data_IF_776318155444
#
_entry.id   IF_776318155444
#
_cell.length_a   1.000
_cell.length_b   1.000
_cell.length_c   1.000
_cell.angle_alpha   90.00
_cell.angle_beta   90.00
_cell.angle_gamma   90.00
#
_symmetry.space_group_name_H-M   'P 1'
#
loop_
_entity.id
_entity.type
_entity.pdbx_description
1 polymer ?
#
# COMPACT_ATOMS: atom_id res chain seq x y z
N UNK A 1 38.86 60.88 1.49
CA UNK A 1 37.25 61.10 1.64
C UNK A 1 37.32 60.78 3.39
N UNK A 2 36.48 61.72 4.03
CA UNK A 2 36.10 61.68 5.11
C UNK A 2 35.84 60.02 5.71
N UNK A 3 36.29 59.71 6.81
CA UNK A 3 35.33 58.23 7.46
C UNK A 3 33.89 58.56 8.07
N UNK A 4 33.05 58.84 6.86
CA UNK A 4 31.76 58.08 7.61
C UNK A 4 31.58 56.44 8.47
N UNK A 5 31.89 56.79 9.14
CA UNK A 5 31.78 55.66 10.48
C UNK A 5 32.36 54.08 9.77
N UNK A 6 33.51 53.84 9.74
CA UNK A 6 33.84 52.26 9.23
C UNK A 6 33.16 51.49 9.37
N UNK A 7 33.07 51.55 10.32
CA UNK A 7 31.77 50.43 10.99
C UNK A 7 30.62 49.95 10.43
N UNK A 8 30.20 51.01 9.98
CA UNK A 8 28.53 51.50 9.78
C UNK A 8 27.89 50.57 9.00
N UNK A 9 28.31 50.08 7.93
CA UNK A 9 28.01 48.93 7.03
C UNK A 9 28.09 47.70 7.43
N UNK A 10 28.80 47.59 8.55
CA UNK A 10 28.53 45.79 9.60
C UNK A 10 27.15 46.19 10.59
N UNK A 11 27.65 47.33 11.12
CA UNK A 11 26.61 47.64 12.12
C UNK A 11 25.03 47.22 11.61
N UNK A 12 24.82 48.35 9.90
CA UNK A 12 23.39 47.96 9.41
C UNK A 12 23.50 46.39 8.69
N UNK A 13 24.45 46.20 8.52
CA UNK A 13 24.40 44.41 8.15
C UNK A 13 23.80 43.38 9.54
N UNK A 14 24.34 43.83 10.04
CA UNK A 14 24.03 42.57 11.87
C UNK A 14 22.49 42.92 12.18
N UNK A 15 21.77 43.86 11.65
CA UNK A 15 20.98 44.30 11.66
C UNK A 15 19.79 43.76 10.77
N UNK A 16 20.20 42.97 10.00
CA UNK A 16 19.49 42.56 8.65
C UNK A 16 19.65 43.76 7.54
N UNK A 17 20.16 44.66 7.32
CA UNK A 17 20.03 45.71 6.49
C UNK A 17 21.31 46.30 5.50
N UNK A 18 21.50 44.71 4.56
CA UNK A 18 22.09 45.10 3.77
C UNK A 18 22.58 46.00 2.60
N UNK A 19 23.68 46.67 2.73
CA UNK A 19 24.12 47.96 1.78
C UNK A 19 24.54 47.48 0.47
N UNK A 20 24.84 48.01 -1.00
CA UNK A 20 25.46 47.85 -2.09
C UNK A 20 27.21 46.74 -1.36
N UNK A 21 26.41 45.66 -2.41
CA UNK A 21 27.60 45.10 -2.30
C UNK A 21 28.78 45.14 -3.70
N UNK A 22 29.79 45.79 -3.73
CA UNK A 22 30.50 45.61 -4.99
C UNK A 22 32.36 44.77 -4.47
N UNK A 23 32.22 44.09 -5.38
CA UNK A 23 33.92 43.36 -5.24
C UNK A 23 35.01 43.91 -5.06
N UNK A 24 34.76 45.36 -5.51
CA UNK A 24 35.96 46.04 -5.08
C UNK A 24 35.72 47.14 -3.94
N UNK A 25 35.02 46.96 -3.50
CA UNK A 25 34.39 47.38 -2.47
C UNK A 25 34.47 46.68 -1.25
N UNK A 26 35.75 46.06 -0.24
CA UNK A 26 35.41 45.90 0.94
C UNK A 26 35.38 46.41 1.87
N UNK A 27 34.23 45.76 2.53
CA UNK A 27 33.73 46.70 4.50
C UNK A 27 34.40 46.21 5.64
N UNK A 28 34.75 46.99 6.19
CA UNK A 28 35.34 46.80 7.33
C UNK A 28 34.41 46.26 8.82
N UNK A 29 34.84 45.01 9.10
CA UNK A 29 34.04 44.37 10.03
C UNK A 29 34.35 43.00 10.19
N UNK A 30 33.49 42.17 11.08
CA UNK A 30 33.41 40.64 11.27
C UNK A 30 32.68 39.95 10.43
N UNK A 31 32.91 38.90 10.34
CA UNK A 31 32.11 38.28 9.28
C UNK A 31 32.50 36.50 9.37
N UNK A 32 31.19 35.47 8.77
CA UNK A 32 31.88 34.50 8.35
C UNK A 32 31.79 33.80 7.19
N UNK A 33 32.85 33.00 7.16
CA UNK A 33 32.52 32.36 5.52
C UNK A 33 32.65 30.76 5.51
N UNK A 34 32.15 30.28 4.49
CA UNK A 34 32.76 28.52 4.57
C UNK A 34 32.52 28.56 2.81
N UNK A 35 33.14 26.99 2.53
CA UNK A 35 33.05 26.05 1.92
C UNK A 35 32.03 25.44 1.50
N UNK A 36 31.28 24.85 0.28
CA UNK A 36 30.45 23.98 0.94
C UNK A 36 31.20 22.70 1.83
N UNK A 37 30.04 22.32 2.41
CA UNK A 37 30.15 20.86 3.30
C UNK A 37 32.08 21.27 4.25
N UNK A 38 31.73 22.48 4.40
CA UNK A 38 32.95 22.64 5.32
C UNK A 38 32.67 23.60 7.09
N UNK A 39 33.01 23.75 7.75
CA UNK A 39 33.12 24.35 8.87
C UNK A 39 33.18 25.89 8.74
N UNK A 40 32.22 26.89 9.32
CA UNK A 40 32.07 28.07 9.40
C UNK A 40 33.97 28.34 10.08
N UNK A 41 34.66 29.57 9.15
CA UNK A 41 35.54 30.06 9.60
C UNK A 41 35.71 31.77 9.74
N UNK A 42 35.88 32.29 10.92
CA UNK A 42 36.12 33.51 11.25
C UNK A 42 36.71 34.32 10.27
N UNK A 43 36.03 35.59 9.62
CA UNK A 43 37.10 36.37 9.11
C UNK A 43 36.72 38.21 9.34
N UNK A 44 38.09 38.63 9.96
CA UNK A 44 37.71 40.16 10.39
C UNK A 44 38.43 40.84 8.67
N UNK A 45 38.05 41.93 8.28
CA UNK A 45 38.46 42.69 7.44
C UNK A 45 38.55 44.42 8.25
N UNK A 46 39.91 44.68 8.18
CA UNK A 46 40.08 45.90 8.57
C UNK A 46 40.55 46.74 7.84
N UNK A 47 40.84 48.64 7.54
CA UNK A 47 41.42 49.52 7.47
C UNK A 47 42.31 49.86 8.18
N UNK A 48 43.82 50.16 7.74
CA UNK A 48 44.58 50.73 8.52
C UNK A 48 45.92 51.19 7.18
N UNK A 49 46.22 52.26 8.15
CA UNK A 49 47.62 52.64 7.27
C UNK A 49 47.33 53.15 5.88
N UNK A 50 46.07 53.23 5.38
CA UNK A 50 45.32 53.22 3.93
C UNK A 50 45.52 51.97 3.42
N UNK A 51 45.56 50.87 3.71
CA UNK A 51 45.71 49.60 3.17
C UNK A 51 44.51 48.45 3.72
N UNK A 52 43.89 47.78 2.93
CA UNK A 52 42.97 46.87 3.52
C UNK A 52 43.60 45.53 3.80
N UNK A 53 43.07 45.15 4.92
CA UNK A 53 43.44 43.80 5.45
C UNK A 53 42.41 42.94 6.08
N UNK A 54 42.82 41.50 5.33
CA UNK A 54 41.80 40.86 6.22
C UNK A 54 42.30 39.59 6.78
N UNK A 55 42.15 38.71 7.72
CA UNK A 55 42.10 37.61 8.28
C UNK A 55 40.94 36.28 8.20
N UNK A 56 41.10 35.48 7.64
CA UNK A 56 40.35 34.41 7.96
C UNK A 56 40.95 33.09 8.55
N UNK A 57 40.50 33.34 10.12
CA UNK A 57 40.95 32.06 10.89
C UNK A 57 42.20 33.14 11.13
N UNK A 58 43.20 32.33 11.28
CA UNK A 58 44.83 32.62 11.75
C UNK A 58 45.47 32.90 10.92
N UNK A 59 44.76 33.21 9.45
CA UNK A 59 45.49 33.55 8.14
C UNK A 59 45.05 34.48 7.25
N UNK A 60 46.24 35.49 7.16
CA UNK A 60 46.34 36.68 5.92
C UNK A 60 45.77 36.52 4.87
N UNK A 61 44.78 37.22 4.25
CA UNK A 61 44.03 37.32 2.93
C UNK A 61 43.62 38.36 2.53
N UNK A 62 43.76 38.70 1.14
CA UNK A 62 43.29 39.68 0.13
C UNK A 62 41.89 40.13 0.69
N UNK A 63 41.77 41.83 1.05
CA UNK A 63 40.15 41.30 1.33
C UNK A 63 39.31 41.62 0.61
N UNK A 64 39.87 42.26 -0.64
CA UNK A 64 38.30 42.26 -2.16
C UNK A 64 38.16 40.87 -2.26
N UNK A 65 39.30 39.71 -2.08
CA UNK A 65 39.05 38.67 -2.47
C UNK A 65 37.97 37.99 -1.70
N UNK A 66 38.05 37.90 -0.13
CA UNK A 66 37.30 37.01 0.34
C UNK A 66 35.82 37.95 1.19
N UNK A 67 35.43 39.02 0.46
CA UNK A 67 34.45 40.20 0.80
C UNK A 67 33.05 39.53 0.50
N UNK A 68 33.41 39.01 -1.05
CA UNK A 68 32.25 38.51 -1.63
C UNK A 68 31.84 37.75 -1.11
N UNK A 69 32.67 36.41 -0.03
CA UNK A 69 32.54 35.05 0.34
C UNK A 69 31.95 35.46 2.03
N UNK A 70 31.99 36.50 2.11
CA UNK A 70 31.67 36.33 3.58
C UNK A 70 30.65 37.60 4.04
N UNK A 71 30.31 38.82 2.89
CA UNK A 71 29.77 40.06 2.96
C UNK A 71 28.21 39.63 3.26
N UNK A 72 27.77 38.64 3.47
CA UNK A 72 26.33 37.90 3.62
C UNK A 72 26.15 37.88 4.94
N UNK A 73 26.97 37.58 5.70
CA UNK A 73 27.27 36.17 6.69
C UNK A 73 28.13 37.15 7.78
N UNK A 74 27.33 38.44 7.96
CA UNK A 74 27.92 39.26 9.36
C UNK A 74 27.53 38.45 10.60
N UNK A 75 29.20 38.69 11.56
CA UNK A 75 28.61 38.39 12.78
C UNK A 75 29.25 39.28 13.94
N UNK A 76 28.60 39.18 14.90
CA UNK A 76 29.18 40.50 16.28
C UNK A 76 30.56 39.87 16.96
N UNK A 77 31.31 40.82 16.81
CA UNK A 77 32.49 40.97 17.50
C UNK A 77 32.63 40.06 18.62
N UNK A 78 31.99 39.49 19.75
CA UNK A 78 31.82 38.59 20.40
C UNK A 78 31.99 37.26 19.97
N UNK A 79 30.76 36.85 19.08
CA UNK A 79 30.78 35.68 18.26
C UNK A 79 32.23 35.69 17.34
N UNK A 80 33.05 36.38 16.60
CA UNK A 80 34.05 36.54 15.86
C UNK A 80 35.41 35.65 17.07
N UNK A 81 35.21 36.81 18.43
CA UNK A 81 36.35 35.94 19.29
C UNK A 81 36.27 34.58 19.65
N UNK A 82 35.18 34.49 20.06
CA UNK A 82 34.80 32.79 20.40
C UNK A 82 35.19 32.35 19.23
N UNK A 83 34.94 32.20 18.26
CA UNK A 83 35.03 31.65 16.99
C UNK A 83 37.05 31.19 16.95
N UNK A 84 37.35 32.59 16.88
CA UNK A 84 38.92 32.55 17.13
C UNK A 84 39.67 31.75 17.89
N UNK A 85 38.61 31.64 19.58
CA UNK A 85 39.10 31.07 20.68
C UNK A 85 39.40 29.53 20.47
N UNK A 86 38.20 28.99 19.07
CA UNK A 86 38.09 27.92 18.99
C UNK A 86 36.94 27.13 19.88
N UNK A 87 36.18 28.77 20.41
CA UNK A 87 34.43 27.87 20.70
C UNK A 87 33.79 27.49 19.75
N UNK A 88 33.49 28.11 18.43
CA UNK A 88 33.12 27.60 17.62
C UNK A 88 31.39 28.30 17.23
N UNK A 89 30.23 28.26 17.35
CA UNK A 89 29.34 29.01 16.43
C UNK A 89 27.99 28.17 17.43
N UNK A 90 27.30 29.32 18.35
CA UNK A 90 25.91 29.01 18.71
C UNK A 90 24.59 28.74 18.16
N UNK A 91 24.78 28.99 16.75
CA UNK A 91 23.57 28.91 16.02
C UNK A 91 24.25 27.42 15.55
N UNK A 92 25.39 26.84 14.79
CA UNK A 92 25.70 25.77 14.86
C UNK A 92 25.74 24.52 15.61
N UNK A 93 24.92 23.36 14.96
CA UNK A 93 24.88 22.04 16.23
C UNK A 93 26.79 21.78 16.36
N UNK A 94 27.26 21.40 16.99
CA UNK A 94 28.86 20.82 17.12
C UNK A 94 28.97 19.62 16.01
N UNK A 95 29.93 19.60 15.55
CA UNK A 95 30.53 18.81 14.25
C UNK A 95 30.50 17.52 15.20
N UNK A 96 29.90 15.86 14.75
CA UNK A 96 30.33 14.55 15.46
C UNK A 96 31.58 15.07 15.44
N UNK A 97 32.22 13.95 16.35
CA UNK A 97 33.61 13.83 16.40
C UNK A 97 34.05 12.43 15.77
N UNK A 98 33.31 12.66 14.55
CA UNK A 98 33.81 11.31 13.81
C UNK A 98 35.32 11.28 13.49
N UNK A 99 35.67 10.26 14.29
CA UNK A 99 37.56 10.19 14.08
C UNK A 99 38.01 9.36 12.72
N UNK A 100 39.56 9.84 12.26
CA UNK A 100 39.81 10.02 11.31
C UNK A 100 40.19 8.43 10.64
N UNK A 101 39.59 7.18 11.43
CA UNK A 101 39.54 5.81 10.63
C UNK A 101 37.87 5.96 10.55
N UNK A 102 37.41 5.98 9.73
CA UNK A 102 36.33 5.21 9.62
C UNK A 102 36.29 3.84 8.97
N UNK A 103 34.97 3.15 9.03
CA UNK A 103 34.96 1.93 8.16
C UNK A 103 35.08 2.22 7.01
N UNK A 104 35.41 1.12 6.13
CA UNK A 104 35.60 1.45 4.57
C UNK A 104 34.08 1.06 4.11
N UNK A 105 33.69 -0.05 4.55
CA UNK A 105 32.47 -0.33 4.03
C UNK A 105 31.40 0.87 4.22
N UNK A 106 30.44 1.23 2.85
CA UNK A 106 30.07 2.35 3.36
C UNK A 106 28.59 2.65 4.17
N UNK A 107 27.94 1.06 4.19
CA UNK A 107 26.60 0.98 5.28
C UNK A 107 27.08 0.88 6.71
N UNK A 108 28.28 0.71 7.36
CA UNK A 108 29.31 0.51 8.51
C UNK A 108 29.69 2.14 8.80
N UNK A 109 30.16 2.99 7.80
CA UNK A 109 30.75 4.05 7.48
C UNK A 109 29.15 5.11 8.00
N UNK A 110 28.54 4.88 7.42
CA UNK A 110 26.61 5.87 7.39
C UNK A 110 25.89 5.58 8.78
N UNK A 111 26.44 4.46 9.61
CA UNK A 111 25.97 3.76 10.97
C UNK A 111 26.55 4.95 11.71
N UNK A 112 28.07 5.16 11.64
CA UNK A 112 28.78 5.39 12.63
C UNK A 112 28.48 7.14 12.64
N UNK A 113 28.22 7.72 11.58
CA UNK A 113 28.01 9.19 11.10
C UNK A 113 26.16 8.85 11.68
N UNK A 114 24.99 8.31 11.51
CA UNK A 114 24.16 8.48 12.10
C UNK A 114 24.16 8.09 13.46
N UNK A 115 24.91 7.32 14.77
CA UNK A 115 25.09 7.11 15.49
C UNK A 115 25.44 8.66 16.33
N UNK A 116 26.37 9.13 15.79
CA UNK A 116 27.21 10.47 16.56
C UNK A 116 26.48 11.67 16.31
N UNK A 117 24.94 11.89 15.09
CA UNK A 117 24.32 12.57 15.22
C UNK A 117 23.27 12.51 16.35
N UNK A 118 22.85 11.16 16.31
CA UNK A 118 21.67 10.40 17.54
C UNK A 118 21.97 10.70 18.77
N UNK A 119 23.60 10.91 18.96
CA UNK A 119 23.57 10.88 20.27
C UNK A 119 23.05 12.63 20.72
N UNK A 120 23.91 13.47 19.88
CA UNK A 120 23.80 15.23 19.89
C UNK A 120 22.42 15.16 19.89
N UNK A 121 21.47 14.94 19.06
CA UNK A 121 20.27 15.04 18.86
C UNK A 121 19.41 15.00 20.11
N UNK A 122 19.44 13.58 20.46
CA UNK A 122 18.79 12.56 21.82
C UNK A 122 19.44 13.62 23.26
N UNK A 123 20.35 14.46 23.02
CA UNK A 123 20.45 15.26 24.12
C UNK A 123 20.02 16.57 24.11
N UNK A 124 20.20 17.01 22.97
CA UNK A 124 19.41 18.32 22.76
C UNK A 124 17.61 18.41 22.68
N UNK A 125 16.99 17.33 22.41
CA UNK A 125 15.64 16.82 22.66
C UNK A 125 14.62 17.24 23.93
N UNK A 126 15.96 16.93 25.04
CA UNK A 126 15.52 16.50 26.21
C UNK A 126 15.27 18.43 26.64
N UNK A 127 15.37 19.64 26.29
CA UNK A 127 15.63 20.60 26.45
C UNK A 127 14.01 21.15 25.25
N UNK A 128 14.09 22.08 26.02
CA UNK A 128 12.87 23.01 25.13
C UNK A 128 13.70 23.92 24.10
N UNK A 129 13.29 24.13 23.19
CA UNK A 129 13.99 25.25 21.89
C UNK A 129 13.03 26.35 22.63
N UNK A 130 14.01 27.24 22.94
CA UNK A 130 13.61 28.86 23.60
C UNK A 130 13.87 29.84 22.92
N UNK A 131 15.26 29.75 21.99
CA UNK A 131 16.19 30.73 21.32
C UNK A 131 15.40 30.07 20.12
N UNK A 132 15.96 31.30 18.85
CA UNK A 132 16.47 31.28 17.63
C UNK A 132 17.18 30.44 17.39
N UNK A 133 19.08 30.43 18.37
CA UNK A 133 19.70 29.30 17.77
C UNK A 133 19.40 28.00 18.11
N UNK A 134 18.77 28.08 19.38
CA UNK A 134 18.21 26.14 19.46
C UNK A 134 17.20 26.27 17.50
N UNK A 135 16.37 26.87 17.51
CA UNK A 135 15.85 26.53 16.31
C UNK A 135 16.10 26.27 15.28
N UNK A 136 17.31 26.91 14.77
CA UNK A 136 18.49 27.18 13.64
C UNK A 136 19.15 25.75 13.86
N UNK A 137 20.21 25.55 15.23
CA UNK A 137 20.53 23.91 15.92
C UNK A 137 19.56 22.78 15.13
N UNK A 138 18.46 22.81 15.43
CA UNK A 138 17.37 21.75 14.88
C UNK A 138 17.22 21.89 14.04
N UNK A 139 16.78 22.90 12.90
CA UNK A 139 16.71 22.74 11.27
C UNK A 139 18.11 21.91 10.38
N UNK A 140 19.44 22.34 11.26
CA UNK A 140 20.44 21.75 10.41
C UNK A 140 20.72 20.87 10.87
N UNK A 141 20.20 19.64 12.14
CA UNK A 141 20.16 18.85 12.38
C UNK A 141 19.30 17.76 11.61
N UNK A 142 18.21 18.60 11.57
CA UNK A 142 16.95 17.65 10.80
C UNK A 142 17.51 17.47 9.25
N UNK A 143 17.99 19.01 8.55
CA UNK A 143 19.14 18.12 7.41
C UNK A 143 19.75 17.20 7.40
N UNK A 144 20.78 17.15 8.44
CA UNK A 144 21.73 16.45 7.93
C UNK A 144 21.13 14.70 7.82
N UNK A 145 20.03 14.23 9.40
CA UNK A 145 19.36 13.18 9.23
C UNK A 145 18.86 13.23 7.90
N UNK A 146 18.09 13.98 7.50
CA UNK A 146 17.56 13.80 6.49
C UNK A 146 18.08 13.08 5.49
N UNK A 147 19.86 13.72 5.09
CA UNK A 147 20.72 13.71 4.24
C UNK A 147 21.01 12.14 4.50
N UNK A 148 21.32 11.94 6.18
CA UNK A 148 21.80 10.36 5.86
C UNK A 148 20.89 9.15 5.91
N UNK A 149 19.40 9.39 5.99
CA UNK A 149 18.42 8.50 5.33
C UNK A 149 18.62 8.72 3.98
N UNK A 150 18.65 9.67 2.93
CA UNK A 150 18.67 9.71 1.78
C UNK A 150 19.57 8.70 1.32
N UNK A 151 21.13 8.74 2.15
CA UNK A 151 22.48 8.06 1.72
C UNK A 151 22.04 6.59 2.15
N UNK A 152 21.28 6.21 3.04
CA UNK A 152 20.74 4.61 3.48
C UNK A 152 19.69 4.40 2.48
N UNK A 153 18.76 4.66 1.75
CA UNK A 153 17.58 4.94 0.53
C UNK A 153 18.70 4.70 -0.17
N UNK A 154 19.49 5.53 -0.91
CA UNK A 154 20.33 5.15 -2.64
C UNK A 154 21.31 3.81 -1.79
N UNK A 155 21.89 3.91 -1.24
CA UNK A 155 22.93 2.63 -0.85
C UNK A 155 21.48 1.32 -1.23
N UNK A 156 20.96 1.14 -0.28
CA UNK A 156 20.24 -0.13 0.03
C UNK A 156 19.62 -0.14 -1.67
N UNK A 157 19.20 0.67 -2.25
CA UNK A 157 18.58 0.39 -3.41
C UNK A 157 19.56 -0.24 -4.76
N UNK A 158 20.91 0.29 -4.78
CA UNK A 158 21.90 0.18 -5.29
C UNK A 158 22.12 -1.37 -4.78
N UNK A 159 22.19 -1.64 -3.62
CA UNK A 159 22.57 -2.84 -3.05
C UNK A 159 21.64 -4.25 -3.34
N UNK A 160 20.19 -3.73 -3.33
CA UNK A 160 19.60 -4.54 -3.78
C UNK A 160 19.01 -5.06 -5.07
N UNK A 161 19.55 -3.66 -5.77
CA UNK A 161 19.13 -3.82 -7.38
C UNK A 161 19.52 -5.03 -8.09
N UNK A 162 20.51 -5.63 -8.05
CA UNK A 162 20.89 -6.98 -8.58
C UNK A 162 19.94 -8.50 -8.18
N UNK A 163 19.66 -8.15 -7.01
CA UNK A 163 18.77 -9.40 -6.35
C UNK A 163 17.47 -9.25 -7.30
N UNK A 164 16.76 -7.82 -7.03
CA UNK A 164 15.58 -7.92 -7.81
C UNK A 164 15.42 -7.76 -9.20
N UNK A 165 16.31 -7.43 -9.73
CA UNK A 165 17.42 -8.15 -11.40
C UNK A 165 17.12 -9.52 -11.74
N UNK A 166 17.49 -10.15 -10.84
CA UNK A 166 17.70 -11.51 -10.53
C UNK A 166 16.52 -12.25 -10.72
N UNK A 167 15.74 -11.58 -9.55
CA UNK A 167 14.34 -11.98 -9.27
C UNK A 167 13.33 -12.13 -10.09
N UNK A 168 13.55 -10.82 -11.11
CA UNK A 168 12.82 -10.48 -12.47
C UNK A 168 12.94 -11.54 -13.64
N UNK A 169 14.39 -12.18 -13.70
CA UNK A 169 14.92 -12.68 -14.17
C UNK A 169 14.69 -14.22 -14.30
N UNK A 170 14.22 -14.89 -12.98
CA UNK A 170 13.83 -15.90 -12.62
C UNK A 170 12.21 -15.79 -12.98
N UNK A 171 11.69 -15.02 -12.48
CA UNK A 171 10.22 -14.86 -12.51
C UNK A 171 9.77 -14.45 -14.31
N UNK A 172 10.53 -13.89 -15.03
CA UNK A 172 10.05 -13.63 -16.31
C UNK A 172 10.55 -15.38 -17.11
N UNK A 173 11.59 -16.40 -16.72
CA UNK A 173 11.92 -17.49 -17.39
C UNK A 173 11.16 -18.52 -17.39
N UNK A 174 9.73 -18.13 -16.30
CA UNK A 174 8.76 -19.11 -15.57
C UNK A 174 7.39 -18.58 -16.08
N UNK A 175 7.43 -17.48 -16.25
CA UNK A 175 5.88 -16.44 -16.98
C UNK A 175 5.20 -17.28 -17.26
N UNK A 176 5.79 -17.61 -19.29
CA UNK A 176 5.00 -18.19 -19.70
C UNK A 176 4.81 -19.33 -19.49
N UNK A 177 5.00 -20.71 -18.84
CA UNK A 177 5.03 -22.04 -19.05
C UNK A 177 4.05 -22.40 -17.56
N UNK A 178 4.05 -20.93 -16.77
CA UNK A 178 3.12 -20.88 -15.71
C UNK A 178 1.30 -20.50 -16.31
N UNK A 179 1.65 -19.20 -17.14
CA UNK A 179 0.03 -18.77 -17.64
C UNK A 179 -0.29 -19.34 -19.04
N UNK A 180 0.91 -19.60 -19.72
CA UNK A 180 0.05 -20.23 -21.21
C UNK A 180 -0.33 -21.48 -21.17
N UNK A 181 -0.02 -22.36 -20.06
CA UNK A 181 -0.98 -24.08 -19.68
C UNK A 181 -1.72 -23.78 -19.41
N UNK A 182 -2.13 -22.65 -18.34
CA UNK A 182 -3.04 -22.53 -17.47
C UNK A 182 -4.12 -21.71 -18.23
N UNK A 183 -3.90 -20.81 -19.23
CA UNK A 183 -4.58 -20.23 -19.97
C UNK A 183 -5.56 -21.22 -21.07
N UNK A 184 -4.63 -21.68 -21.85
CA UNK A 184 -4.92 -23.14 -22.86
C UNK A 184 -5.76 -24.03 -21.91
N UNK A 185 -5.42 -24.70 -21.09
CA UNK A 185 -6.31 -25.41 -19.91
C UNK A 185 -8.08 -24.56 -20.01
N UNK A 186 -7.68 -23.71 -19.73
CA UNK A 186 -8.98 -22.70 -19.27
C UNK A 186 -10.03 -23.03 -20.75
N UNK A 187 -9.17 -22.37 -21.44
CA UNK A 187 -9.87 -22.33 -23.47
C UNK A 187 -10.27 -23.55 -23.74
N UNK A 188 -9.42 -24.77 -23.61
CA UNK A 188 -9.89 -26.00 -23.86
C UNK A 188 -11.16 -26.91 -22.68
N UNK A 189 -11.12 -26.31 -21.64
CA UNK A 189 -12.60 -26.30 -20.82
C UNK A 189 -13.71 -25.79 -21.36
N UNK A 190 -13.58 -24.50 -21.65
CA UNK A 190 -14.96 -23.62 -21.95
C UNK A 190 -14.77 -23.87 -23.62
N UNK A 191 -14.15 -24.86 -24.17
CA UNK A 191 -14.47 -25.48 -25.70
C UNK A 191 -15.50 -26.38 -25.59
N UNK A 192 -15.10 -26.93 -24.45
CA UNK A 192 -16.38 -28.08 -24.18
C UNK A 192 -17.86 -27.77 -23.62
N UNK A 193 -17.62 -26.39 -23.37
CA UNK A 193 -19.24 -25.86 -22.74
C UNK A 193 -20.11 -26.22 -23.47
N UNK A 194 -20.30 -26.43 -24.89
CA UNK A 194 -21.34 -25.91 -25.73
C UNK A 194 -21.71 -27.70 -25.73
N UNK A 195 -20.63 -28.75 -26.19
CA UNK A 195 -21.05 -30.26 -25.97
C UNK A 195 -21.81 -30.67 -24.68
N UNK A 196 -21.05 -29.76 -23.52
CA UNK A 196 -21.99 -30.31 -22.18
C UNK A 196 -22.96 -29.62 -21.73
N UNK A 197 -23.21 -28.00 -22.63
CA UNK A 197 -24.82 -27.90 -22.30
C UNK A 197 -25.63 -28.30 -23.22
N UNK A 198 -25.32 -28.93 -24.29
CA UNK A 198 -26.28 -29.79 -25.05
C UNK A 198 -26.40 -31.40 -24.52
N UNK A 199 -25.38 -31.94 -23.65
CA UNK A 199 -25.50 -33.27 -22.89
C UNK A 199 -26.62 -32.86 -21.66
N UNK A 200 -26.45 -31.98 -21.28
CA UNK A 200 -27.59 -31.48 -19.69
C UNK A 200 -28.60 -31.24 -20.72
N UNK A 201 -29.00 -30.77 -22.05
CA UNK A 201 -30.09 -30.48 -22.71
C UNK A 201 -31.00 -32.23 -22.88
N UNK A 202 -30.17 -32.92 -23.53
CA UNK A 202 -30.63 -34.24 -23.48
C UNK A 202 -30.57 -34.68 -22.65
N UNK A 203 -30.37 -34.57 -21.16
CA UNK A 203 -30.39 -35.39 -19.67
C UNK A 203 -31.76 -34.65 -19.31
N UNK A 204 -31.77 -33.47 -19.62
CA UNK A 204 -33.33 -32.82 -19.08
C UNK A 204 -34.16 -33.69 -19.34
N UNK A 205 -34.22 -33.67 -20.91
CA UNK A 205 -35.14 -33.87 -21.76
C UNK A 205 -35.43 -35.43 -21.64
N UNK A 206 -34.60 -35.95 -21.51
CA UNK A 206 -34.73 -38.07 -20.76
C UNK A 206 -35.34 -37.72 -19.39
N UNK A 207 -34.86 -37.05 -18.51
CA UNK A 207 -35.25 -36.64 -17.09
C UNK A 207 -36.42 -35.94 -17.44
N UNK A 208 -37.37 -35.29 -18.17
CA UNK A 208 -38.38 -35.12 -18.12
C UNK A 208 -39.49 -36.17 -18.63
N UNK A 209 -39.49 -36.72 -19.35
CA UNK A 209 -39.81 -38.12 -19.91
C UNK A 209 -40.05 -39.29 -19.12
N UNK A 210 -38.69 -39.31 -18.36
CA UNK A 210 -39.00 -40.00 -17.47
C UNK A 210 -39.96 -39.77 -16.08
N UNK A 211 -39.69 -38.61 -15.48
CA UNK A 211 -41.01 -37.92 -14.93
C UNK A 211 -41.89 -38.13 -15.01
N UNK A 212 -43.00 -37.90 -16.67
CA UNK A 212 -44.10 -38.09 -17.29
C UNK A 212 -44.43 -39.54 -16.99
N UNK A 213 -43.35 -40.35 -17.14
CA UNK A 213 -43.90 -42.17 -17.01
C UNK A 213 -43.81 -42.28 -15.85
N UNK A 214 -42.72 -42.05 -15.09
CA UNK A 214 -42.86 -42.32 -13.16
C UNK A 214 -44.20 -41.95 -12.75
N UNK A 215 -44.71 -40.38 -13.32
CA UNK A 215 -46.18 -39.72 -12.54
C UNK A 215 -47.24 -41.11 -13.27
N UNK A 216 -47.02 -41.32 -14.52
CA UNK A 216 -48.21 -42.06 -14.87
C UNK A 216 -48.52 -43.49 -14.09
N UNK A 217 -47.05 -44.33 -14.06
CA UNK A 217 -46.98 -45.62 -13.13
C UNK A 217 -47.37 -45.36 -11.99
N UNK A 218 -47.09 -44.00 -11.20
CA UNK A 218 -47.18 -43.56 -9.58
C UNK A 218 -48.70 -43.64 -9.59
N UNK A 219 -49.50 -43.07 -10.37
CA UNK A 219 -51.05 -43.06 -10.50
C UNK A 219 -51.75 -44.22 -11.06
N UNK A 220 -51.15 -45.27 -11.46
CA UNK A 220 -51.69 -46.33 -11.99
C UNK A 220 -51.72 -47.49 -10.50
N UNK A 221 -50.61 -47.18 -9.85
CA UNK A 221 -50.39 -47.74 -8.54
C UNK A 221 -50.90 -47.52 -7.51
N UNK A 222 -51.29 -46.49 -7.27
CA UNK A 222 -51.90 -45.62 -6.50
C UNK A 222 -53.80 -45.68 -6.55
N UNK A 223 -54.08 -46.47 -7.64
CA UNK A 223 -55.46 -46.45 -7.99
C UNK A 223 -55.30 -48.24 -8.14
N UNK A 224 -54.27 -48.67 -8.35
CA UNK A 224 -54.07 -50.57 -7.94
C UNK A 224 -54.72 -50.66 -6.73
N UNK A 225 -53.36 -49.95 -5.86
CA UNK A 225 -53.28 -49.97 -4.20
C UNK A 225 -54.98 -49.53 -3.47
N UNK A 226 -55.63 -48.52 -4.11
CA UNK A 226 -56.77 -48.06 -3.71
C UNK A 226 -58.41 -48.90 -3.84
N UNK A 227 -57.96 -49.65 -5.24
CA UNK A 227 -58.79 -51.12 -5.93
C UNK A 227 -58.56 -51.89 -4.63
N UNK A 228 -57.54 -52.64 -4.45
CA UNK A 228 -57.17 -53.70 -3.83
C UNK A 228 -57.47 -53.10 -2.13
N UNK A 229 -57.15 -51.95 -1.42
CA UNK A 229 -58.15 -51.58 -0.28
C UNK A 229 -59.55 -51.60 -0.31
N UNK A 230 -60.15 -51.23 -1.07
CA UNK A 230 -61.44 -51.17 -1.56
C UNK A 230 -62.22 -52.37 -1.17
N UNK A 231 -61.17 -53.52 -2.20
CA UNK A 231 -62.23 -54.93 -2.47
C UNK A 231 -61.77 -55.63 -1.05
N UNK A 232 -60.64 -55.37 -0.14
CA UNK A 232 -60.59 -55.97 0.90
C UNK A 232 -62.14 -55.11 1.97
N UNK A 233 -61.72 -54.13 2.18
CA UNK A 233 -62.69 -53.41 3.07
C UNK A 233 -64.70 -53.78 2.75
N UNK A 234 -64.22 -54.14 1.41
CA UNK A 234 -65.90 -55.04 1.00
C UNK A 234 -65.96 -56.36 1.09
N UNK A 235 -65.02 -56.64 1.07
CA UNK A 235 -64.93 -58.66 1.49
C UNK A 235 -65.22 -58.77 2.84
N UNK A 236 -63.98 -57.83 3.61
CA UNK A 236 -64.78 -57.82 5.41
C UNK A 236 -65.97 -57.31 5.54
N UNK A 237 -66.82 -56.13 4.63
CA UNK A 237 -68.15 -55.95 5.30
C UNK A 237 -69.35 -57.03 4.75
N UNK A 238 -68.77 -57.55 4.10
CA UNK A 238 -70.06 -58.94 3.30
C UNK A 238 -69.73 -60.07 3.99
N UNK A 239 -68.90 -60.28 4.57
CA UNK A 239 -69.12 -61.81 5.62
C UNK A 239 -68.00 -62.59 5.15
N UNK A 240 -67.35 -62.23 3.58
CA UNK A 240 -67.22 -63.70 2.71
C UNK A 240 -65.73 -64.35 2.61
N UNK A 241 -65.85 -65.00 3.29
CA UNK A 241 -64.84 -65.87 3.50
C UNK A 241 -63.99 -67.46 3.10
N UNK A 242 -64.41 -67.51 1.28
CA UNK A 242 -64.36 -68.83 0.82
C UNK A 242 -63.03 -68.63 0.51
N UNK A 243 -62.63 -70.00 0.12
CA UNK A 243 -60.73 -70.17 -0.77
C UNK A 243 -60.82 -69.12 -2.10
N UNK A 244 -61.77 -68.84 -2.76
CA UNK A 244 -61.65 -68.10 -3.86
C UNK A 244 -61.68 -66.37 -3.45
N UNK A 245 -62.41 -66.08 -2.38
CA UNK A 245 -62.37 -64.53 -2.25
C UNK A 245 -61.03 -64.22 -2.08
N UNK A 246 -60.18 -65.21 -1.08
CA UNK A 246 -58.98 -65.13 -0.33
C UNK A 246 -57.94 -65.30 -1.69
N UNK A 247 -58.22 -66.07 -2.56
CA UNK A 247 -57.28 -65.99 -3.91
C UNK A 247 -56.85 -64.86 -4.42
N UNK A 248 -58.57 -64.28 -4.73
CA UNK A 248 -58.43 -62.91 -5.63
C UNK A 248 -57.86 -61.87 -4.88
N UNK A 249 -58.00 -61.69 -3.49
CA UNK A 249 -57.14 -60.57 -2.66
C UNK A 249 -55.74 -61.01 -2.89
N UNK A 250 -54.99 -61.89 -2.68
CA UNK A 250 -54.03 -62.04 -2.51
C UNK A 250 -53.59 -61.59 -3.90
N UNK A 251 -54.15 -62.01 -5.45
CA UNK A 251 -53.83 -61.66 -7.00
C UNK A 251 -53.36 -60.63 -6.91
N UNK A 252 -54.66 -59.21 -6.10
CA UNK A 252 -54.42 -58.27 -6.65
C UNK A 252 -53.61 -57.50 -5.13
N UNK A 253 -53.34 -57.88 -3.93
CA UNK A 253 -51.92 -57.63 -3.21
C UNK A 253 -50.73 -57.47 -4.65
N UNK A 254 -50.55 -58.68 -4.81
CA UNK A 254 -49.26 -59.34 -5.14
C UNK A 254 -49.55 -58.15 -6.85
N UNK A 255 -50.65 -57.46 -7.20
CA UNK A 255 -50.63 -56.90 -8.42
C UNK A 255 -50.51 -55.84 -8.17
N UNK A 256 -50.88 -54.87 -6.82
CA UNK A 256 -50.41 -53.51 -6.17
C UNK A 256 -48.96 -53.65 -5.49
N UNK A 257 -48.59 -54.73 -5.58
CA UNK A 257 -46.90 -54.61 -5.07
C UNK A 257 -46.23 -54.59 -5.93
N UNK A 258 -46.54 -55.19 -7.19
CA UNK A 258 -45.37 -55.15 -8.61
C UNK A 258 -45.25 -53.59 -8.82
N UNK A 259 -46.58 -53.13 -8.93
CA UNK A 259 -47.05 -51.69 -9.34
C UNK A 259 -45.82 -50.61 -8.49
N UNK A 260 -46.24 -51.07 -7.29
CA UNK A 260 -45.16 -49.89 -6.38
C UNK A 260 -43.97 -50.60 -6.70
N UNK A 261 -43.56 -51.49 -6.88
CA UNK A 261 -41.60 -51.66 -7.54
C UNK A 261 -41.57 -51.10 -8.60
N UNK A 262 -42.24 -51.06 -9.80
CA UNK A 262 -42.42 -50.98 -10.91
C UNK A 262 -42.26 -49.08 -10.66
N UNK A 263 -43.09 -48.61 -9.94
CA UNK A 263 -43.01 -47.17 -9.94
C UNK A 263 -41.76 -46.40 -9.06
N UNK A 264 -41.59 -47.51 -8.20
CA UNK A 264 -40.20 -47.14 -7.35
C UNK A 264 -38.78 -47.25 -8.54
N UNK A 265 -39.01 -48.43 -9.45
CA UNK A 265 -37.86 -48.63 -10.46
C UNK A 265 -37.62 -47.15 -11.44
N UNK A 266 -39.27 -46.57 -11.65
CA UNK A 266 -39.36 -45.67 -12.75
C UNK A 266 -38.79 -44.35 -11.77
N UNK A 267 -38.95 -44.13 -10.98
CA UNK A 267 -39.02 -42.69 -9.91
C UNK A 267 -37.41 -42.83 -9.88
N UNK A 268 -36.45 -44.06 -9.43
CA UNK A 268 -35.41 -44.03 -9.40
C UNK A 268 -34.59 -43.89 -10.97
N UNK A 269 -34.93 -44.29 -12.07
CA UNK A 269 -34.73 -44.20 -13.30
C UNK A 269 -35.02 -42.02 -13.58
N UNK A 270 -35.88 -41.84 -12.70
CA UNK A 270 -36.00 -40.21 -13.50
C UNK A 270 -35.26 -39.43 -12.47
N UNK A 271 -33.92 -39.95 -11.71
CA UNK A 271 -33.18 -38.95 -10.80
C UNK A 271 -32.44 -38.62 -11.60
N UNK A 272 -31.95 -37.11 -11.64
CA UNK A 272 -30.92 -36.46 -12.04
C UNK A 272 -29.55 -37.02 -12.19
N UNK A 273 -28.81 -37.11 -13.62
CA UNK A 273 -27.61 -37.09 -13.61
C UNK A 273 -26.62 -36.11 -14.51
N UNK A 274 -25.79 -35.63 -13.44
CA UNK A 274 -24.73 -34.66 -13.65
C UNK A 274 -24.29 -34.84 -15.35
N UNK A 275 -24.56 -34.39 -16.61
CA UNK A 275 -24.11 -34.18 -17.48
C UNK A 275 -22.46 -33.74 -17.64
N UNK A 276 -21.89 -34.72 -18.13
CA UNK A 276 -20.30 -34.69 -18.02
C UNK A 276 -19.06 -35.43 -18.91
N UNK A 277 -18.25 -35.32 -19.42
CA UNK A 277 -17.21 -35.26 -20.55
C UNK A 277 -16.30 -35.92 -19.90
N UNK A 278 -15.08 -36.64 -20.78
CA UNK A 278 -13.95 -36.92 -20.29
C UNK A 278 -13.95 -38.42 -19.55
N UNK A 279 -12.58 -38.97 -19.46
CA UNK A 279 -12.63 -40.46 -18.82
C UNK A 279 -12.13 -40.11 -17.41
N UNK A 280 -11.80 -40.95 -16.97
CA UNK A 280 -11.51 -41.54 -15.46
C UNK A 280 -10.49 -40.65 -14.53
N UNK A 281 -10.03 -39.72 -14.27
CA UNK A 281 -9.45 -38.93 -13.62
C UNK A 281 -8.91 -37.67 -14.66
N UNK A 282 -9.69 -37.21 -15.70
CA UNK A 282 -10.33 -36.48 -16.75
C UNK A 282 -11.56 -35.57 -16.83
N UNK A 283 -12.28 -36.02 -15.99
CA UNK A 283 -13.86 -35.92 -15.72
C UNK A 283 -14.11 -33.91 -15.68
N UNK A 284 -14.82 -33.36 -16.48
CA UNK A 284 -15.39 -32.18 -16.32
C UNK A 284 -16.77 -32.24 -16.53
N UNK A 285 -17.40 -31.38 -15.62
CA UNK A 285 -18.96 -31.13 -15.59
C UNK A 285 -19.04 -30.05 -15.61
N UNK A 286 -20.37 -29.10 -15.86
CA UNK A 286 -20.49 -27.51 -16.06
C UNK A 286 -20.46 -27.52 -14.19
N UNK A 287 -20.10 -26.04 -13.60
CA UNK A 287 -19.98 -25.53 -12.73
C UNK A 287 -21.00 -24.58 -12.39
N UNK A 288 -21.45 -24.05 -11.79
CA UNK A 288 -21.93 -22.37 -11.77
C UNK A 288 -21.06 -21.35 -10.41
N UNK A 289 -21.08 -20.53 -11.13
CA UNK A 289 -20.20 -19.19 -10.78
C UNK A 289 -20.81 -18.36 -10.53
N UNK A 290 -21.25 -18.04 -8.79
CA UNK A 290 -22.06 -16.64 -8.81
C UNK A 290 -20.84 -15.66 -8.58
N UNK A 291 -21.68 -14.09 -9.97
CA UNK A 291 -20.89 -13.15 -9.85
C UNK A 291 -21.97 -12.00 -9.72
N UNK A 292 -21.17 -11.09 -8.79
CA UNK A 292 -22.14 -10.03 -8.65
C UNK A 292 -21.72 -9.01 -10.29
N UNK A 293 -22.76 -8.23 -10.60
CA UNK A 293 -22.89 -7.44 -11.35
C UNK A 293 -23.28 -5.98 -10.89
N UNK A 294 -22.60 -4.87 -11.05
CA UNK A 294 -23.25 -3.94 -10.45
C UNK A 294 -23.97 -2.88 -11.35
N UNK A 295 -24.86 -2.71 -11.36
CA UNK A 295 -25.65 -1.87 -12.20
C UNK A 295 -25.62 -0.53 -11.94
N UNK A 296 -25.64 -0.32 -10.92
CA UNK A 296 -26.17 1.00 -10.09
C UNK A 296 -24.94 1.46 -8.68
N UNK A 297 -24.14 1.98 -9.22
CA UNK A 297 -22.72 1.97 -8.39
C UNK A 297 -22.95 2.66 -7.42
N UNK A 298 -24.22 3.70 -7.36
CA UNK A 298 -24.04 4.77 -6.26
C UNK A 298 -25.07 4.08 -5.43
N UNK A 299 -26.53 3.61 -5.67
CA UNK A 299 -26.56 2.62 -4.67
C UNK A 299 -25.89 1.25 -4.28
N UNK A 300 -25.08 0.72 -4.74
CA UNK A 300 -23.94 -0.46 -4.30
C UNK A 300 -23.40 0.09 -3.14
N UNK A 301 -22.86 1.49 -3.39
CA UNK A 301 -21.60 2.12 -2.85
C UNK A 301 -22.43 2.63 -1.54
N UNK A 302 -23.37 2.90 -1.26
CA UNK A 302 -24.61 3.71 -0.13
C UNK A 302 -24.93 2.40 1.35
N UNK A 303 -25.11 0.96 -0.07
CA UNK A 303 -25.60 -0.48 0.96
C UNK A 303 -24.07 -0.57 1.23
N UNK A 304 -23.17 -0.52 0.60
CA UNK A 304 -21.73 -1.19 1.24
C UNK A 304 -21.62 -0.16 2.50
N UNK A 305 -21.32 1.27 2.02
CA UNK A 305 -21.49 2.09 3.66
C UNK A 305 -22.79 1.62 4.91
N UNK A 306 -23.67 1.89 4.47
CA UNK A 306 -24.33 0.80 5.16
C UNK A 306 -24.36 -0.01 6.39
N UNK A 307 -23.36 -1.08 5.32
CA UNK A 307 -23.10 -2.38 5.97
C UNK A 307 -21.78 -2.58 6.79
N UNK A 308 -21.22 -0.82 6.93
CA UNK A 308 -19.54 -0.62 7.22
C UNK A 308 -18.52 -1.56 7.01
N UNK A 309 -18.49 -1.86 5.24
CA UNK A 309 -17.45 -2.29 4.97
C UNK A 309 -16.21 -2.08 5.19
N UNK A 310 -15.33 -2.43 5.42
CA UNK A 310 -14.08 -1.75 5.93
C UNK A 310 -13.31 -1.24 4.87
N UNK A 311 -13.03 -2.50 3.85
CA UNK A 311 -12.15 -1.48 2.77
C UNK A 311 -12.54 -0.47 2.04
N UNK A 312 -14.18 -0.39 1.89
CA UNK A 312 -14.89 0.83 1.13
C UNK A 312 -14.78 2.28 2.28
N UNK A 313 -14.66 1.54 3.38
CA UNK A 313 -14.76 3.08 4.00
C UNK A 313 -12.97 3.53 4.24
N UNK A 314 -11.46 2.34 4.05
CA UNK A 314 -10.60 2.87 3.93
C UNK A 314 -9.99 3.77 2.67
N UNK A 315 -10.98 3.10 1.68
CA UNK A 315 -10.69 3.85 0.16
C UNK A 315 -11.67 5.42 0.40
N UNK A 316 -12.37 5.35 0.91
CA UNK A 316 -13.22 6.80 0.65
C UNK A 316 -12.30 8.10 1.91
N UNK A 317 -11.88 7.23 2.85
CA UNK A 317 -10.51 7.88 3.54
C UNK A 317 -9.57 8.56 2.92
N UNK A 318 -9.28 7.73 1.97
CA UNK A 318 -7.88 7.72 1.28
C UNK A 318 -7.96 8.89 0.75
N UNK A 319 -9.09 8.72 -0.64
CA UNK A 319 -9.46 9.74 -1.45
C UNK A 319 -10.13 11.39 -0.86
N UNK A 320 -11.05 11.17 0.10
CA UNK A 320 -11.11 12.34 0.80
C UNK A 320 -9.95 12.88 1.31
N UNK A 321 -9.25 12.36 1.64
CA UNK A 321 -7.70 12.62 2.44
C UNK A 321 -6.86 13.40 1.53
N UNK A 322 -6.91 12.75 0.00
CA UNK A 322 -5.93 13.01 -1.71
C UNK A 322 -6.72 14.45 -1.86
N UNK A 323 -8.42 14.67 -1.96
CA UNK A 323 -9.45 15.80 -1.73
C UNK A 323 -9.11 17.15 -1.63
N UNK A 324 -8.49 16.93 -0.32
CA UNK A 324 -8.79 18.14 0.82
C UNK A 324 -7.07 18.34 0.60
N UNK A 325 -6.57 17.45 0.52
CA UNK A 325 -4.79 17.82 0.02
C UNK A 325 -4.83 18.70 -1.28
N UNK A 326 -5.74 17.82 -2.47
CA UNK A 326 -5.60 19.63 -3.22
C UNK A 326 -6.20 20.80 -2.89
N UNK A 327 -6.87 20.73 -2.01
CA UNK A 327 -7.94 22.07 -1.49
C UNK A 327 -9.36 21.84 -2.63
N UNK A 328 -9.62 20.68 -2.23
CA UNK A 328 -11.15 20.33 -2.85
C UNK A 328 -12.23 20.65 -1.37
N UNK A 329 -13.27 20.84 -1.66
CA UNK A 329 -14.12 20.66 -0.51
C UNK A 329 -14.77 19.12 -0.59
N UNK A 330 -15.43 18.62 0.40
CA UNK A 330 -15.53 17.16 -0.01
C UNK A 330 -17.44 16.77 1.12
N UNK A 331 -18.38 17.09 0.77
CA UNK A 331 -19.50 17.37 2.22
C UNK A 331 -19.35 15.93 2.85
N UNK A 332 -19.34 16.20 4.28
CA UNK A 332 -19.55 14.70 5.05
C UNK A 332 -18.00 15.18 5.52
N UNK A 333 -16.59 16.15 5.35
CA UNK A 333 -15.08 15.56 4.99
C UNK A 333 -15.00 16.81 5.99
N UNK A 334 -14.38 17.11 6.97
CA UNK A 334 -13.48 18.14 7.46
C UNK A 334 -12.37 18.65 7.63
N UNK A 335 -11.85 19.98 7.23
CA UNK A 335 -10.75 20.09 6.82
C UNK A 335 -9.95 20.20 8.24
N UNK A 336 -8.82 19.96 8.57
CA UNK A 336 -8.02 19.95 9.64
C UNK A 336 -6.78 20.31 9.15
N UNK A 337 -6.54 21.64 9.55
CA UNK A 337 -5.49 22.10 9.69
C UNK A 337 -4.34 21.92 10.86
N UNK A 338 -3.41 21.71 10.54
CA UNK A 338 -2.25 21.39 11.66
C UNK A 338 -0.52 21.99 11.28
N UNK A 339 0.29 23.04 11.79
CA UNK A 339 1.51 23.56 11.06
C UNK A 339 2.01 22.48 12.40
N UNK A 340 2.93 22.14 11.47
CA UNK A 340 4.36 21.33 12.00
C UNK A 340 5.48 21.74 11.58
N UNK A 341 6.27 21.67 12.01
CA UNK A 341 7.67 22.03 11.04
C UNK A 341 7.69 20.95 10.63
N UNK A 342 8.50 21.49 9.08
CA UNK A 342 8.28 20.29 7.77
C UNK A 342 9.26 19.25 7.74
#
# INVERSE_FOLDING_TARGET
>A
MSNDNAWKWWQDALAGNFGPIHDSDPQQGYYRTRFKDKPWEPVAIWFENGEWHAMRGERAINAAEIWTFCCRNPISYEAYNKAIDGGGWDDEPEAPAIGHNLPSDPFEALQVEFEAEKEQVAAFLKKPITTQADADRAAIWSKRLATIAKKATDLHKVEKQPSLDESRRIDDKWRGLKEDPADLSKRLKRHMDAYLQEQQRLEQERQRKAREEADRIAREADEARIAAEKAAAKQVADGIADAAAIAEHNNRVAEAERLAQQAADAEREAQARNASAGRTGARVALRTFVNARVNDYQAAATALVLMKHPDLLAVIDQLANRAIKAGQSLPGVERVEEQRAA
#
